data_IF_257437989641
#
_entry.id   IF_257437989641
#
_cell.length_a   1.000
_cell.length_b   1.000
_cell.length_c   1.000
_cell.angle_alpha   90.00
_cell.angle_beta   90.00
_cell.angle_gamma   90.00
#
_symmetry.space_group_name_H-M   'P 1'
#
loop_
_entity.id
_entity.type
_entity.pdbx_description
1 polymer ?
2 non-polymer ?
3 non-polymer ?
#
# COMPACT_ATOMS: atom_id res chain seq x y z
N UNK A 9 -28.02 1.00 17.61
CA UNK A 9 -26.66 1.36 17.22
C UNK A 9 -26.61 1.84 15.77
N UNK A 10 -27.70 1.59 15.03
CA UNK A 10 -27.78 1.98 13.63
C UNK A 10 -28.35 3.37 13.42
N UNK A 11 -28.73 4.07 14.49
CA UNK A 11 -29.24 5.41 14.40
C UNK A 11 -28.24 6.50 14.73
N UNK A 12 -26.95 6.16 14.86
CA UNK A 12 -25.96 7.15 15.27
C UNK A 12 -25.81 8.26 14.24
N UNK A 13 -25.87 7.91 12.95
CA UNK A 13 -25.73 8.90 11.89
C UNK A 13 -27.03 9.63 11.59
N UNK A 14 -28.19 9.00 11.83
CA UNK A 14 -29.44 9.74 11.78
C UNK A 14 -29.52 10.75 12.91
N UNK A 15 -28.99 10.38 14.09
CA UNK A 15 -28.97 11.30 15.23
C UNK A 15 -28.08 12.50 14.93
N UNK A 16 -26.84 12.24 14.49
CA UNK A 16 -25.86 13.30 14.25
C UNK A 16 -26.17 14.12 13.00
N UNK A 17 -27.22 13.78 12.24
CA UNK A 17 -27.49 14.52 11.02
C UNK A 17 -26.44 14.31 9.95
N UNK A 18 -25.84 13.13 9.90
CA UNK A 18 -24.81 12.80 8.93
C UNK A 18 -25.44 11.90 7.88
N UNK A 19 -25.45 12.30 6.60
CA UNK A 19 -26.12 11.49 5.58
C UNK A 19 -25.38 10.19 5.31
N UNK A 20 -26.08 9.27 4.66
CA UNK A 20 -25.53 7.99 4.33
C UNK A 20 -26.59 6.99 3.92
N UNK A 21 -26.16 5.87 3.31
CA UNK A 21 -27.14 4.85 2.89
C UNK A 21 -27.83 4.21 4.07
N UNK A 22 -29.05 3.77 3.84
CA UNK A 22 -29.85 3.16 4.89
C UNK A 22 -29.33 1.74 5.18
N UNK A 23 -28.88 1.46 6.40
CA UNK A 23 -28.34 0.13 6.68
C UNK A 23 -29.43 -0.90 6.94
N UNK A 24 -29.12 -2.14 6.59
CA UNK A 24 -29.97 -3.28 6.91
C UNK A 24 -29.61 -3.83 8.28
N UNK A 25 -30.54 -4.52 8.94
CA UNK A 25 -30.23 -5.11 10.25
C UNK A 25 -29.08 -6.11 10.18
N UNK A 26 -28.20 -6.06 11.18
CA UNK A 26 -27.03 -6.93 11.30
C UNK A 26 -25.98 -6.67 10.22
N UNK A 27 -26.39 -6.72 8.94
CA UNK A 27 -25.43 -6.53 7.86
C UNK A 27 -24.92 -5.10 7.76
N UNK A 28 -25.67 -4.13 8.28
CA UNK A 28 -25.31 -2.75 8.06
C UNK A 28 -25.41 -2.38 6.58
N UNK A 29 -24.28 -1.98 5.99
CA UNK A 29 -24.24 -1.64 4.58
C UNK A 29 -23.29 -2.53 3.80
N UNK A 30 -22.97 -3.71 4.32
CA UNK A 30 -21.97 -4.57 3.68
C UNK A 30 -22.44 -5.11 2.35
N UNK A 31 -23.75 -5.19 2.12
CA UNK A 31 -24.24 -5.66 0.82
C UNK A 31 -23.83 -4.72 -0.30
N UNK A 32 -23.59 -3.44 0.01
CA UNK A 32 -23.13 -2.49 -0.98
C UNK A 32 -21.70 -2.74 -1.44
N UNK A 33 -20.96 -3.61 -0.74
CA UNK A 33 -19.61 -3.97 -1.13
C UNK A 33 -19.55 -4.95 -2.29
N UNK A 34 -20.66 -5.16 -3.00
CA UNK A 34 -20.68 -6.10 -4.10
C UNK A 34 -19.89 -5.60 -5.31
N UNK A 35 -19.68 -4.30 -5.42
CA UNK A 35 -18.83 -3.72 -6.45
C UNK A 35 -17.43 -3.38 -5.93
N UNK A 36 -17.12 -3.76 -4.69
CA UNK A 36 -15.84 -3.45 -4.10
C UNK A 36 -15.87 -2.15 -3.32
N UNK A 37 -14.87 -2.00 -2.44
CA UNK A 37 -14.75 -0.79 -1.63
C UNK A 37 -14.70 0.45 -2.50
N UNK A 38 -13.97 0.37 -3.63
CA UNK A 38 -13.70 1.57 -4.43
C UNK A 38 -14.98 2.14 -5.03
N UNK A 39 -15.74 1.31 -5.75
CA UNK A 39 -16.97 1.78 -6.37
C UNK A 39 -17.98 2.23 -5.33
N UNK A 40 -17.98 1.61 -4.15
CA UNK A 40 -18.90 2.02 -3.10
C UNK A 40 -18.58 3.42 -2.59
N UNK A 41 -17.31 3.69 -2.31
CA UNK A 41 -16.93 5.01 -1.81
C UNK A 41 -17.10 6.09 -2.88
N UNK A 42 -16.78 5.76 -4.14
CA UNK A 42 -16.96 6.72 -5.22
C UNK A 42 -18.41 7.15 -5.33
N UNK A 43 -19.34 6.20 -5.22
CA UNK A 43 -20.76 6.54 -5.26
C UNK A 43 -21.17 7.32 -4.03
N UNK A 44 -20.76 6.86 -2.84
CA UNK A 44 -21.09 7.57 -1.62
C UNK A 44 -20.54 8.98 -1.62
N UNK A 45 -19.33 9.17 -2.17
CA UNK A 45 -18.76 10.51 -2.28
C UNK A 45 -19.61 11.39 -3.18
N UNK A 46 -20.25 10.81 -4.19
CA UNK A 46 -21.12 11.58 -5.08
C UNK A 46 -22.52 11.71 -4.52
N UNK A 47 -22.95 10.75 -3.70
CA UNK A 47 -24.34 10.74 -3.24
C UNK A 47 -24.59 11.72 -2.10
N UNK A 48 -23.60 11.94 -1.23
CA UNK A 48 -23.81 12.72 -0.02
C UNK A 48 -22.85 13.90 0.14
N UNK A 49 -21.69 13.90 -0.51
CA UNK A 49 -20.83 15.07 -0.49
C UNK A 49 -19.57 14.93 0.35
N UNK A 50 -19.32 15.91 1.21
CA UNK A 50 -18.05 16.00 1.91
C UNK A 50 -17.94 15.00 3.05
N UNK A 51 -19.06 14.60 3.65
CA UNK A 51 -19.05 13.72 4.82
C UNK A 51 -20.27 12.82 4.74
N UNK A 52 -20.05 11.51 4.93
CA UNK A 52 -21.15 10.56 5.01
C UNK A 52 -20.77 9.47 6.01
N UNK A 53 -21.73 8.59 6.30
CA UNK A 53 -21.52 7.52 7.25
C UNK A 53 -22.21 6.26 6.80
N UNK A 54 -21.73 5.14 7.35
CA UNK A 54 -22.30 3.83 7.07
C UNK A 54 -21.91 2.90 8.20
N UNK A 55 -22.28 1.62 8.08
CA UNK A 55 -22.12 0.65 9.16
C UNK A 55 -21.53 -0.63 8.60
N UNK A 56 -20.28 -0.92 8.95
CA UNK A 56 -19.67 -2.21 8.66
C UNK A 56 -20.16 -3.20 9.71
N UNK A 57 -21.27 -3.87 9.38
CA UNK A 57 -21.95 -4.70 10.35
C UNK A 57 -22.65 -3.84 11.38
N UNK A 58 -22.17 -3.87 12.63
CA UNK A 58 -22.63 -2.95 13.66
C UNK A 58 -21.63 -1.82 13.92
N UNK A 59 -20.53 -1.78 13.17
CA UNK A 59 -19.47 -0.81 13.41
C UNK A 59 -19.77 0.46 12.62
N UNK A 60 -20.02 1.60 13.28
CA UNK A 60 -20.24 2.85 12.54
C UNK A 60 -18.92 3.38 11.97
N UNK A 61 -18.93 3.73 10.69
CA UNK A 61 -17.77 4.25 10.00
C UNK A 61 -18.13 5.61 9.40
N UNK A 62 -17.34 6.62 9.73
CA UNK A 62 -17.53 7.97 9.21
C UNK A 62 -16.46 8.27 8.17
N UNK A 63 -16.89 8.72 7.00
CA UNK A 63 -16.00 9.00 5.89
C UNK A 63 -15.88 10.50 5.69
N UNK A 64 -14.68 11.04 5.88
CA UNK A 64 -14.40 12.45 5.73
C UNK A 64 -13.60 12.66 4.45
N UNK A 65 -13.88 13.78 3.76
CA UNK A 65 -13.15 14.14 2.55
C UNK A 65 -12.62 15.57 2.60
N UNK A 66 -12.68 16.23 3.77
CA UNK A 66 -12.22 17.60 3.89
C UNK A 66 -10.73 17.61 4.18
N UNK A 67 -9.91 18.28 3.36
CA UNK A 67 -8.45 18.23 3.59
C UNK A 67 -8.03 18.73 4.95
N UNK A 68 -8.66 19.79 5.45
CA UNK A 68 -8.38 20.26 6.81
C UNK A 68 -8.82 19.23 7.84
N UNK A 69 -9.98 18.61 7.62
CA UNK A 69 -10.47 17.58 8.54
C UNK A 69 -9.59 16.34 8.47
N UNK A 70 -9.08 16.01 7.27
CA UNK A 70 -8.17 14.87 7.14
C UNK A 70 -6.85 15.17 7.82
N UNK A 71 -6.29 16.37 7.56
CA UNK A 71 -5.06 16.77 8.22
C UNK A 71 -5.21 16.78 9.73
N UNK A 72 -6.41 17.10 10.23
CA UNK A 72 -6.64 17.10 11.67
C UNK A 72 -6.59 15.69 12.24
N UNK A 73 -7.15 14.71 11.52
CA UNK A 73 -7.20 13.35 12.02
C UNK A 73 -5.85 12.65 11.88
N UNK A 74 -5.26 12.72 10.69
CA UNK A 74 -4.02 11.97 10.44
C UNK A 74 -2.83 12.61 11.14
N UNK A 75 -2.81 13.92 11.30
CA UNK A 75 -1.63 14.63 11.78
C UNK A 75 -1.89 15.33 13.12
N UNK A 76 -2.84 16.27 13.13
CA UNK A 76 -2.98 17.16 14.28
C UNK A 76 -3.41 16.40 15.54
N UNK A 77 -4.37 15.49 15.40
CA UNK A 77 -4.89 14.80 16.58
C UNK A 77 -4.62 13.30 16.51
N UNK A 78 -3.39 12.92 16.15
CA UNK A 78 -3.04 11.52 16.04
C UNK A 78 -2.68 10.92 17.39
N UNK A 79 -1.69 11.50 18.06
CA UNK A 79 -1.23 10.96 19.34
C UNK A 79 -2.29 10.99 20.42
N UNK A 80 -3.35 11.78 20.25
CA UNK A 80 -4.36 11.98 21.28
C UNK A 80 -5.63 11.17 21.05
N UNK A 81 -6.22 11.27 19.85
CA UNK A 81 -7.55 10.75 19.58
C UNK A 81 -7.52 9.63 18.55
N UNK A 82 -6.77 9.80 17.46
CA UNK A 82 -6.79 8.84 16.35
C UNK A 82 -5.41 8.19 16.25
N UNK A 83 -5.08 7.37 17.25
CA UNK A 83 -3.80 6.69 17.28
C UNK A 83 -3.82 5.35 16.56
N UNK A 84 -4.93 4.61 16.66
CA UNK A 84 -4.98 3.23 16.21
C UNK A 84 -5.98 3.07 15.07
N UNK A 85 -5.78 2.02 14.29
CA UNK A 85 -6.64 1.70 13.16
C UNK A 85 -7.79 0.80 13.62
N UNK A 86 -8.59 0.32 12.68
CA UNK A 86 -9.70 -0.56 13.01
C UNK A 86 -9.16 -1.86 13.59
N UNK A 87 -9.72 -2.36 14.69
CA UNK A 87 -9.20 -3.61 15.27
C UNK A 87 -9.32 -4.77 14.31
N UNK A 88 -8.29 -5.62 14.30
CA UNK A 88 -8.17 -6.72 13.34
C UNK A 88 -7.89 -8.00 14.10
N UNK A 89 -8.72 -9.02 13.87
CA UNK A 89 -8.57 -10.29 14.53
C UNK A 89 -9.33 -11.39 13.82
N UNK A 90 -9.00 -12.65 14.12
CA UNK A 90 -7.99 -13.11 15.09
C UNK A 90 -6.57 -12.98 14.56
N UNK A 91 -5.66 -12.42 15.37
CA UNK A 91 -4.29 -12.20 14.95
C UNK A 91 -3.30 -13.04 15.74
N UNK A 92 -3.58 -13.38 16.99
CA UNK A 92 -2.65 -14.19 17.77
C UNK A 92 -1.46 -13.36 18.20
N UNK A 93 -0.26 -13.92 17.99
CA UNK A 93 0.96 -13.18 18.31
C UNK A 93 1.18 -11.99 17.40
N UNK A 94 0.48 -11.93 16.27
CA UNK A 94 0.54 -10.79 15.37
C UNK A 94 -0.11 -9.54 15.93
N UNK A 95 -0.70 -9.60 17.12
CA UNK A 95 -1.22 -8.40 17.76
C UNK A 95 -0.10 -7.40 18.03
N UNK A 96 1.12 -7.89 18.22
CA UNK A 96 2.27 -7.03 18.48
C UNK A 96 2.86 -6.44 17.22
N UNK A 97 2.33 -6.77 16.05
CA UNK A 97 2.82 -6.19 14.81
C UNK A 97 2.56 -4.69 14.80
N UNK A 98 3.50 -3.94 14.22
CA UNK A 98 3.44 -2.48 14.30
C UNK A 98 2.19 -1.95 13.59
N UNK A 99 1.81 -2.60 12.45
CA UNK A 99 0.60 -2.22 11.76
C UNK A 99 -0.67 -2.66 12.48
N UNK A 100 -0.54 -3.38 13.60
CA UNK A 100 -1.68 -3.94 14.32
C UNK A 100 -1.64 -3.46 15.76
N UNK A 101 -0.44 -3.16 16.26
CA UNK A 101 -0.28 -2.71 17.64
C UNK A 101 -1.00 -1.38 17.86
N UNK A 102 -1.25 -1.07 19.14
CA UNK A 102 -2.05 0.08 19.51
C UNK A 102 -1.41 0.85 20.66
N UNK A 103 -1.67 2.15 20.70
CA UNK A 103 -1.40 3.03 21.85
C UNK A 103 0.09 2.99 22.18
N UNK A 104 0.47 2.81 23.45
CA UNK A 104 1.86 2.93 23.85
C UNK A 104 2.72 1.80 23.30
N UNK A 105 2.12 0.64 23.02
CA UNK A 105 2.88 -0.44 22.40
C UNK A 105 3.31 -0.05 21.00
N UNK A 106 2.45 0.68 20.27
CA UNK A 106 2.81 1.09 18.91
C UNK A 106 3.88 2.18 18.92
N UNK A 107 3.75 3.15 19.83
CA UNK A 107 4.72 4.24 19.90
C UNK A 107 6.13 3.71 20.16
N UNK A 108 6.24 2.66 20.96
CA UNK A 108 7.55 2.06 21.22
C UNK A 108 8.08 1.35 19.98
N UNK A 109 7.22 0.62 19.27
CA UNK A 109 7.67 -0.09 18.08
C UNK A 109 7.99 0.87 16.94
N UNK A 110 7.17 1.91 16.77
CA UNK A 110 7.42 2.88 15.69
C UNK A 110 8.75 3.59 15.89
N UNK A 111 9.12 3.86 17.14
CA UNK A 111 10.41 4.49 17.41
C UNK A 111 11.56 3.50 17.20
N UNK A 112 11.36 2.24 17.60
CA UNK A 112 12.41 1.25 17.49
C UNK A 112 12.71 0.89 16.04
N UNK A 113 11.70 0.92 15.18
CA UNK A 113 11.86 0.53 13.78
C UNK A 113 11.98 1.72 12.83
N UNK A 114 11.88 2.95 13.34
CA UNK A 114 12.07 4.11 12.48
C UNK A 114 13.47 4.34 11.93
N UNK A 115 14.57 4.01 12.64
CA UNK A 115 15.90 4.17 12.05
C UNK A 115 16.30 3.11 11.03
N UNK A 116 15.34 2.32 10.54
CA UNK A 116 15.64 1.30 9.55
C UNK A 116 15.60 1.84 8.12
N UNK A 117 14.81 2.87 7.87
CA UNK A 117 14.67 3.46 6.54
C UNK A 117 15.16 4.90 6.51
N UNK A 118 16.24 5.18 7.23
CA UNK A 118 16.85 6.49 7.12
C UNK A 118 17.53 6.66 5.77
N UNK A 119 17.89 7.90 5.45
CA UNK A 119 18.55 8.18 4.18
C UNK A 119 19.91 7.49 4.09
N UNK A 120 20.53 7.15 5.21
CA UNK A 120 21.79 6.45 5.20
C UNK A 120 21.64 4.94 5.09
N UNK A 121 20.66 4.38 5.82
CA UNK A 121 20.41 2.95 5.75
C UNK A 121 19.93 2.53 4.37
N UNK A 122 19.19 3.40 3.67
CA UNK A 122 18.77 3.09 2.31
C UNK A 122 19.94 3.16 1.33
N UNK A 123 20.86 4.09 1.57
CA UNK A 123 22.01 4.22 0.67
C UNK A 123 22.92 3.00 0.72
N UNK A 124 22.95 2.31 1.87
CA UNK A 124 23.72 1.08 1.97
C UNK A 124 23.04 -0.07 1.24
N UNK A 125 21.74 0.04 0.95
CA UNK A 125 21.01 -1.02 0.28
C UNK A 125 21.11 -0.96 -1.24
N UNK A 126 21.46 0.20 -1.80
CA UNK A 126 21.56 0.32 -3.26
C UNK A 126 22.61 -0.63 -3.83
N UNK A 127 23.83 -0.74 -3.27
CA UNK A 127 24.77 -1.75 -3.79
C UNK A 127 24.26 -3.18 -3.62
N UNK A 128 23.47 -3.46 -2.59
CA UNK A 128 22.96 -4.80 -2.38
C UNK A 128 21.78 -5.09 -3.30
N UNK A 129 20.86 -4.13 -3.45
CA UNK A 129 19.72 -4.32 -4.33
C UNK A 129 20.16 -4.48 -5.79
N UNK A 130 21.31 -3.91 -6.13
CA UNK A 130 21.77 -3.85 -7.53
C UNK A 130 22.15 -5.22 -8.08
N UNK A 131 22.02 -6.26 -7.26
CA UNK A 131 22.36 -7.61 -7.70
C UNK A 131 21.17 -8.31 -8.35
N UNK A 132 20.03 -8.33 -7.66
CA UNK A 132 18.88 -9.07 -8.16
C UNK A 132 18.20 -8.37 -9.32
N UNK A 133 18.48 -7.09 -9.54
CA UNK A 133 18.03 -6.45 -10.76
C UNK A 133 18.63 -7.08 -11.99
N UNK A 134 19.91 -7.48 -11.91
CA UNK A 134 20.52 -8.24 -13.00
C UNK A 134 19.94 -9.65 -13.07
N UNK A 135 19.61 -10.24 -11.91
CA UNK A 135 18.85 -11.48 -11.92
C UNK A 135 17.47 -11.24 -12.51
N UNK A 136 16.92 -10.04 -12.31
CA UNK A 136 15.62 -9.71 -12.89
C UNK A 136 15.70 -9.55 -14.39
N UNK A 137 16.74 -8.86 -14.88
CA UNK A 137 16.91 -8.70 -16.32
C UNK A 137 17.21 -10.04 -16.98
N UNK A 138 18.09 -10.84 -16.38
CA UNK A 138 18.42 -12.14 -16.96
C UNK A 138 17.25 -13.10 -16.90
N UNK A 139 16.41 -13.02 -15.87
CA UNK A 139 15.18 -13.81 -15.86
C UNK A 139 14.19 -13.31 -16.89
N UNK A 140 14.21 -12.01 -17.19
CA UNK A 140 13.36 -11.46 -18.24
C UNK A 140 13.97 -11.62 -19.63
N UNK A 141 15.29 -11.82 -19.71
CA UNK A 141 15.94 -12.00 -21.00
C UNK A 141 15.66 -13.38 -21.59
N UNK A 142 15.27 -14.35 -20.76
CA UNK A 142 14.98 -15.70 -21.23
C UNK A 142 13.58 -15.84 -21.82
N UNK A 143 12.61 -15.16 -21.20
CA UNK A 143 11.24 -15.14 -21.77
C UNK A 143 11.28 -14.27 -23.01
N UNK A 144 12.19 -13.29 -23.03
CA UNK A 144 12.34 -12.43 -24.23
C UNK A 144 12.52 -13.32 -25.45
N UNK A 145 13.56 -14.16 -25.45
CA UNK A 145 13.80 -15.08 -26.58
C UNK A 145 12.55 -15.92 -26.80
N UNK A 146 11.94 -16.41 -25.73
CA UNK A 146 10.71 -17.24 -25.84
C UNK A 146 9.68 -16.50 -26.70
N UNK A 147 9.87 -15.19 -26.88
CA UNK A 147 8.95 -14.40 -27.74
C UNK A 147 7.46 -14.61 -27.50
N UNK A 148 7.01 -14.45 -26.25
CA UNK A 148 5.60 -14.72 -25.90
C UNK A 148 5.16 -13.78 -24.78
N UNK A 149 3.87 -13.75 -24.40
CA UNK A 149 3.40 -12.92 -23.28
C UNK A 149 4.19 -13.23 -22.00
N UNK A 150 4.16 -12.31 -21.02
CA UNK A 150 4.92 -12.49 -19.75
C UNK A 150 4.05 -12.06 -18.57
N UNK A 151 4.05 -12.81 -17.47
CA UNK A 151 3.31 -12.36 -16.30
C UNK A 151 4.24 -11.50 -15.46
N UNK A 152 3.94 -10.21 -15.36
CA UNK A 152 4.86 -9.28 -14.70
C UNK A 152 4.96 -9.55 -13.21
N UNK A 153 3.83 -9.77 -12.54
CA UNK A 153 3.84 -9.88 -11.09
C UNK A 153 4.64 -11.09 -10.62
N UNK A 154 4.77 -12.12 -11.46
CA UNK A 154 5.60 -13.26 -11.11
C UNK A 154 7.07 -12.89 -11.09
N UNK A 155 7.57 -12.33 -12.20
CA UNK A 155 8.98 -11.95 -12.26
C UNK A 155 9.26 -10.72 -11.40
N UNK A 156 8.24 -9.89 -11.14
CA UNK A 156 8.41 -8.78 -10.21
C UNK A 156 8.39 -9.26 -8.76
N UNK A 157 7.45 -10.15 -8.43
CA UNK A 157 7.40 -10.71 -7.09
C UNK A 157 8.62 -11.54 -6.76
N UNK A 158 9.11 -12.30 -7.73
CA UNK A 158 10.36 -13.04 -7.55
C UNK A 158 11.51 -12.08 -7.29
N UNK A 159 11.54 -10.96 -8.00
CA UNK A 159 12.53 -9.92 -7.73
C UNK A 159 12.30 -9.28 -6.36
N UNK A 160 11.05 -8.91 -6.07
CA UNK A 160 10.75 -8.20 -4.84
C UNK A 160 11.04 -9.06 -3.62
N UNK A 161 10.79 -10.38 -3.72
CA UNK A 161 11.11 -11.27 -2.61
C UNK A 161 12.63 -11.40 -2.41
N UNK A 162 13.40 -11.35 -3.50
CA UNK A 162 14.85 -11.37 -3.37
C UNK A 162 15.37 -10.14 -2.66
N UNK A 163 14.71 -9.00 -2.85
CA UNK A 163 15.18 -7.76 -2.23
C UNK A 163 14.81 -7.72 -0.75
N UNK A 164 13.60 -8.16 -0.39
CA UNK A 164 13.13 -8.01 0.98
C UNK A 164 13.85 -8.96 1.93
N UNK A 165 14.22 -10.17 1.46
CA UNK A 165 14.91 -11.11 2.31
C UNK A 165 16.35 -10.72 2.56
N UNK A 166 16.96 -9.95 1.66
CA UNK A 166 18.35 -9.52 1.79
C UNK A 166 18.50 -8.13 2.40
N UNK A 167 17.58 -7.21 2.12
CA UNK A 167 17.67 -5.87 2.70
C UNK A 167 17.37 -5.86 4.19
N UNK A 168 16.73 -6.90 4.70
CA UNK A 168 16.35 -6.96 6.11
C UNK A 168 17.06 -8.07 6.88
N UNK A 169 17.40 -9.16 6.18
CA UNK A 169 18.06 -10.32 6.85
C UNK A 169 19.32 -10.70 6.06
N UNK A 170 19.30 -10.50 4.74
CA UNK A 170 20.49 -10.77 3.91
C UNK A 170 20.57 -12.21 3.44
N UNK A 171 19.42 -12.83 3.14
CA UNK A 171 19.42 -14.22 2.59
C UNK A 171 19.42 -14.13 1.06
N UNK A 172 20.36 -14.79 0.40
CA UNK A 172 20.49 -14.69 -1.08
C UNK A 172 19.80 -15.90 -1.73
N UNK A 173 18.75 -15.67 -2.50
CA UNK A 173 18.03 -16.75 -3.17
C UNK A 173 17.55 -16.26 -4.53
N UNK A 174 17.84 -17.04 -5.57
CA UNK A 174 17.32 -16.79 -6.91
C UNK A 174 15.89 -17.31 -6.82
N UNK A 175 14.92 -16.39 -6.90
CA UNK A 175 13.53 -16.78 -6.75
C UNK A 175 12.91 -17.35 -8.01
N UNK A 176 13.56 -18.36 -8.61
CA UNK A 176 12.90 -19.22 -9.56
C UNK A 176 12.88 -20.67 -9.12
N UNK A 197 -13.85 -11.92 -0.71
CA UNK A 197 -13.26 -12.72 0.40
C UNK A 197 -14.22 -13.85 0.78
N UNK A 198 -13.72 -14.97 1.36
CA UNK A 198 -14.58 -16.10 1.77
C UNK A 198 -14.99 -16.08 3.23
N UNK A 199 -14.15 -15.52 4.09
CA UNK A 199 -14.24 -15.69 5.54
C UNK A 199 -14.24 -14.38 6.30
N UNK A 200 -13.50 -13.37 5.83
CA UNK A 200 -13.55 -12.06 6.45
C UNK A 200 -14.94 -11.42 6.32
N UNK A 201 -15.76 -11.92 5.40
CA UNK A 201 -17.15 -11.49 5.31
C UNK A 201 -17.88 -11.71 6.63
N UNK A 202 -17.54 -12.79 7.35
CA UNK A 202 -18.16 -13.06 8.63
C UNK A 202 -17.51 -12.27 9.77
N UNK A 203 -16.29 -11.76 9.56
CA UNK A 203 -15.62 -10.99 10.61
C UNK A 203 -16.40 -9.73 10.94
N UNK A 204 -16.91 -9.04 9.91
CA UNK A 204 -17.50 -7.73 10.14
C UNK A 204 -18.90 -7.82 10.73
N UNK A 205 -19.70 -8.80 10.31
CA UNK A 205 -21.00 -9.00 10.93
C UNK A 205 -20.88 -9.72 12.27
N UNK A 206 -19.79 -10.47 12.48
CA UNK A 206 -19.50 -11.12 13.76
C UNK A 206 -18.19 -10.61 14.34
N UNK A 207 -18.08 -9.32 14.66
CA UNK A 207 -16.88 -8.86 15.38
C UNK A 207 -16.84 -9.35 16.80
N UNK A 208 -18.00 -9.76 17.34
CA UNK A 208 -18.05 -10.43 18.63
C UNK A 208 -17.42 -11.81 18.58
N UNK A 209 -17.31 -12.41 17.39
CA UNK A 209 -16.66 -13.70 17.24
C UNK A 209 -15.14 -13.61 17.18
N UNK A 210 -14.59 -12.41 17.02
CA UNK A 210 -13.13 -12.25 17.03
C UNK A 210 -12.53 -12.69 18.37
N UNK A 211 -13.05 -12.27 19.53
CA UNK A 211 -12.51 -12.82 20.78
C UNK A 211 -12.66 -14.33 20.89
N UNK A 212 -13.68 -14.91 20.26
CA UNK A 212 -13.83 -16.36 20.25
C UNK A 212 -12.63 -17.01 19.56
N UNK A 213 -12.30 -16.53 18.36
CA UNK A 213 -11.24 -17.16 17.57
C UNK A 213 -9.86 -16.93 18.16
N UNK A 214 -9.69 -15.88 18.96
CA UNK A 214 -8.38 -15.62 19.57
C UNK A 214 -8.02 -16.69 20.60
N UNK A 215 -9.03 -17.30 21.24
CA UNK A 215 -8.77 -18.33 22.24
C UNK A 215 -8.68 -19.73 21.64
N UNK A 216 -8.94 -19.88 20.34
CA UNK A 216 -8.83 -21.16 19.65
C UNK A 216 -7.54 -21.28 18.87
N UNK A 217 -6.62 -20.32 18.99
CA UNK A 217 -5.44 -20.16 18.16
C UNK A 217 -5.77 -20.03 16.67
N UNK A 218 -7.04 -19.81 16.34
CA UNK A 218 -7.42 -19.55 14.95
C UNK A 218 -6.79 -18.23 14.52
N UNK A 219 -6.26 -18.20 13.30
CA UNK A 219 -5.57 -17.03 12.80
C UNK A 219 -5.96 -16.80 11.35
N UNK A 220 -6.20 -15.53 11.02
CA UNK A 220 -6.45 -15.15 9.63
C UNK A 220 -5.25 -15.48 8.75
N UNK A 221 -4.06 -15.54 9.35
CA UNK A 221 -2.87 -16.02 8.67
C UNK A 221 -2.71 -17.49 9.01
N UNK A 222 -2.82 -18.40 8.04
CA UNK A 222 -2.86 -19.83 8.36
C UNK A 222 -1.66 -20.26 9.21
N UNK A 223 -1.95 -21.04 10.25
CA UNK A 223 -0.97 -21.35 11.28
C UNK A 223 0.22 -22.13 10.75
N UNK A 224 0.16 -22.67 9.55
CA UNK A 224 1.31 -23.32 8.94
C UNK A 224 2.21 -22.34 8.20
N UNK A 225 1.68 -21.20 7.76
CA UNK A 225 2.53 -20.16 7.18
C UNK A 225 3.33 -19.47 8.27
N UNK A 226 2.71 -19.20 9.42
CA UNK A 226 3.42 -18.57 10.53
C UNK A 226 4.38 -19.55 11.19
N UNK A 227 3.97 -20.80 11.39
CA UNK A 227 4.87 -21.81 11.95
C UNK A 227 6.07 -22.03 11.05
N UNK A 228 5.90 -21.86 9.74
CA UNK A 228 7.05 -21.85 8.84
C UNK A 228 8.00 -20.70 9.16
N UNK A 229 7.53 -19.67 9.86
CA UNK A 229 8.35 -18.52 10.22
C UNK A 229 8.53 -18.34 11.73
N UNK A 230 7.66 -18.91 12.56
CA UNK A 230 7.87 -18.87 14.00
C UNK A 230 9.17 -19.56 14.42
N UNK A 231 9.78 -20.32 13.53
CA UNK A 231 11.11 -20.87 13.71
C UNK A 231 12.12 -20.36 12.69
N UNK A 232 11.69 -19.99 11.49
CA UNK A 232 12.61 -19.54 10.45
C UNK A 232 13.28 -18.23 10.82
N UNK A 233 12.59 -17.35 11.55
CA UNK A 233 13.23 -16.12 12.01
C UNK A 233 14.23 -16.42 13.11
N UNK A 234 13.87 -17.33 14.03
CA UNK A 234 14.85 -17.87 14.95
C UNK A 234 15.92 -18.67 14.22
N UNK A 235 15.61 -19.18 13.03
CA UNK A 235 16.56 -19.87 12.16
C UNK A 235 17.42 -18.89 11.36
N UNK A 236 17.42 -17.61 11.71
CA UNK A 236 18.25 -16.61 11.03
C UNK A 236 18.89 -15.66 12.04
N UNK A 250 21.23 -4.45 8.99
CA UNK A 250 19.95 -4.82 8.39
C UNK A 250 18.83 -4.73 9.41
N UNK A 251 17.59 -4.77 8.91
CA UNK A 251 16.41 -4.70 9.78
C UNK A 251 16.47 -5.76 10.87
N UNK A 252 16.87 -6.98 10.51
CA UNK A 252 17.06 -8.02 11.53
C UNK A 252 18.17 -7.64 12.50
N UNK A 253 19.25 -7.04 11.99
CA UNK A 253 20.33 -6.60 12.86
C UNK A 253 19.87 -5.47 13.78
N UNK A 254 19.20 -4.46 13.21
CA UNK A 254 18.78 -3.28 13.95
C UNK A 254 17.72 -3.55 15.01
N UNK A 255 17.27 -4.80 15.18
CA UNK A 255 16.28 -5.14 16.19
C UNK A 255 16.91 -5.69 17.47
N UNK A 256 17.77 -6.70 17.35
CA UNK A 256 18.43 -7.23 18.53
C UNK A 256 19.42 -6.21 19.09
N UNK A 257 20.00 -5.38 18.22
CA UNK A 257 20.92 -4.35 18.69
C UNK A 257 20.20 -3.30 19.53
N UNK A 258 18.93 -3.03 19.23
CA UNK A 258 18.11 -2.16 20.05
C UNK A 258 17.34 -2.93 21.12
N UNK A 259 17.61 -4.22 21.27
CA UNK A 259 17.10 -5.02 22.38
C UNK A 259 18.10 -5.05 23.52
N UNK A 260 19.32 -5.53 23.25
CA UNK A 260 20.40 -5.59 24.23
C UNK A 260 19.98 -6.32 25.51
N UNK A 268 10.96 -2.53 28.54
CA UNK A 268 10.84 -1.33 27.74
C UNK A 268 11.69 -1.44 26.48
N UNK A 269 12.16 -2.65 26.21
CA UNK A 269 12.95 -2.96 25.03
C UNK A 269 12.17 -3.93 24.15
N UNK A 270 12.86 -4.60 23.22
CA UNK A 270 12.21 -5.45 22.24
C UNK A 270 12.27 -6.91 22.66
N UNK A 271 11.22 -7.67 22.31
CA UNK A 271 11.13 -9.08 22.65
C UNK A 271 11.61 -9.92 21.46
N UNK A 272 11.25 -11.20 21.43
CA UNK A 272 11.68 -12.11 20.37
C UNK A 272 10.52 -12.62 19.52
N UNK A 273 9.43 -13.08 20.15
CA UNK A 273 8.25 -13.44 19.37
C UNK A 273 7.69 -12.22 18.65
N UNK A 274 7.87 -11.03 19.23
CA UNK A 274 7.46 -9.82 18.54
C UNK A 274 8.41 -9.47 17.40
N UNK A 275 9.67 -9.90 17.50
CA UNK A 275 10.60 -9.71 16.40
C UNK A 275 10.17 -10.49 15.16
N UNK A 276 9.60 -11.68 15.37
CA UNK A 276 9.10 -12.46 14.25
C UNK A 276 7.89 -11.77 13.63
N UNK A 277 7.01 -11.20 14.45
CA UNK A 277 5.80 -10.57 13.93
C UNK A 277 6.13 -9.38 13.06
N UNK A 278 7.15 -8.60 13.43
CA UNK A 278 7.56 -7.47 12.59
C UNK A 278 8.20 -7.96 11.29
N UNK A 279 8.89 -9.10 11.33
CA UNK A 279 9.45 -9.66 10.11
C UNK A 279 8.36 -10.04 9.13
N UNK A 280 7.27 -10.64 9.64
CA UNK A 280 6.17 -11.04 8.76
C UNK A 280 5.55 -9.81 8.10
N UNK A 281 5.40 -8.72 8.85
CA UNK A 281 4.85 -7.50 8.29
C UNK A 281 5.73 -6.96 7.18
N UNK A 282 7.05 -6.90 7.44
CA UNK A 282 7.98 -6.35 6.45
C UNK A 282 8.08 -7.27 5.23
N UNK A 283 8.13 -8.58 5.45
CA UNK A 283 8.30 -9.52 4.34
C UNK A 283 7.10 -9.45 3.40
N UNK A 284 5.89 -9.35 3.95
CA UNK A 284 4.71 -9.19 3.10
C UNK A 284 4.71 -7.82 2.42
N UNK A 285 4.99 -6.76 3.19
CA UNK A 285 4.90 -5.41 2.66
C UNK A 285 5.85 -5.22 1.48
N UNK A 286 7.10 -5.63 1.63
CA UNK A 286 8.06 -5.48 0.55
C UNK A 286 7.81 -6.38 -0.64
N UNK A 287 7.11 -7.51 -0.44
CA UNK A 287 6.80 -8.40 -1.57
C UNK A 287 5.58 -7.91 -2.34
N UNK A 288 4.41 -7.95 -1.69
CA UNK A 288 3.16 -7.75 -2.41
C UNK A 288 3.02 -6.32 -2.92
N UNK A 289 3.30 -5.34 -2.07
CA UNK A 289 3.12 -3.95 -2.46
C UNK A 289 4.04 -3.57 -3.62
N UNK A 290 5.32 -3.97 -3.53
CA UNK A 290 6.27 -3.63 -4.60
C UNK A 290 5.89 -4.30 -5.91
N UNK A 291 5.56 -5.60 -5.86
CA UNK A 291 5.22 -6.33 -7.07
C UNK A 291 3.92 -5.83 -7.68
N UNK A 292 2.95 -5.47 -6.84
CA UNK A 292 1.64 -5.06 -7.35
C UNK A 292 1.73 -3.72 -8.06
N UNK A 293 2.41 -2.75 -7.45
CA UNK A 293 2.52 -1.43 -8.06
C UNK A 293 3.37 -1.48 -9.31
N UNK A 294 4.42 -2.31 -9.31
CA UNK A 294 5.23 -2.49 -10.51
C UNK A 294 4.42 -3.09 -11.64
N UNK A 295 3.47 -3.99 -11.32
CA UNK A 295 2.58 -4.52 -12.33
C UNK A 295 1.68 -3.42 -12.89
N UNK A 296 1.20 -2.53 -12.02
CA UNK A 296 0.37 -1.42 -12.48
C UNK A 296 1.17 -0.46 -13.35
N UNK A 297 2.44 -0.23 -13.01
CA UNK A 297 3.24 0.75 -13.73
C UNK A 297 3.54 0.26 -15.15
N UNK A 298 3.94 -1.00 -15.29
CA UNK A 298 4.27 -1.52 -16.61
C UNK A 298 3.05 -1.65 -17.50
N UNK A 299 1.87 -1.85 -16.91
CA UNK A 299 0.65 -1.84 -17.70
C UNK A 299 0.39 -0.46 -18.28
N UNK A 300 0.54 0.59 -17.44
CA UNK A 300 0.27 1.94 -17.91
C UNK A 300 1.29 2.39 -18.95
N UNK A 301 2.55 1.94 -18.82
CA UNK A 301 3.55 2.28 -19.83
C UNK A 301 3.25 1.60 -21.15
N UNK A 302 2.69 0.40 -21.11
CA UNK A 302 2.38 -0.32 -22.35
C UNK A 302 1.19 0.30 -23.07
N UNK A 303 0.14 0.65 -22.32
CA UNK A 303 -1.04 1.27 -22.92
C UNK A 303 -0.84 2.75 -23.25
N UNK A 304 0.26 3.35 -22.77
CA UNK A 304 0.62 4.72 -23.11
C UNK A 304 2.08 4.71 -23.54
N UNK A 305 2.35 4.35 -24.80
CA UNK A 305 3.75 4.15 -25.23
C UNK A 305 4.57 5.44 -25.23
N UNK A 306 3.94 6.60 -25.46
CA UNK A 306 4.68 7.85 -25.49
C UNK A 306 5.33 8.13 -24.14
N UNK A 307 4.64 7.79 -23.04
CA UNK A 307 5.23 7.96 -21.72
C UNK A 307 6.39 7.00 -21.52
N UNK A 308 6.32 5.80 -22.11
CA UNK A 308 7.37 4.82 -21.91
C UNK A 308 8.66 5.24 -22.61
N UNK A 309 8.56 5.77 -23.83
CA UNK A 309 9.75 6.23 -24.54
C UNK A 309 10.37 7.43 -23.86
N UNK A 310 9.55 8.44 -23.52
CA UNK A 310 10.06 9.60 -22.81
C UNK A 310 10.68 9.21 -21.48
N UNK A 311 10.22 8.10 -20.88
CA UNK A 311 10.85 7.60 -19.67
C UNK A 311 12.18 6.93 -19.98
N UNK A 312 12.23 6.13 -21.06
CA UNK A 312 13.48 5.51 -21.46
C UNK A 312 14.53 6.54 -21.88
N UNK A 313 14.09 7.68 -22.41
CA UNK A 313 15.03 8.73 -22.80
C UNK A 313 15.70 9.35 -21.59
N UNK A 314 14.95 9.59 -20.52
CA UNK A 314 15.55 10.16 -19.32
C UNK A 314 16.45 9.16 -18.60
N UNK A 315 16.11 7.86 -18.67
CA UNK A 315 16.93 6.85 -18.02
C UNK A 315 18.31 6.76 -18.68
N UNK A 316 18.35 6.84 -20.01
CA UNK A 316 19.62 6.83 -20.73
C UNK A 316 20.34 8.17 -20.66
N UNK A 317 19.65 9.24 -20.27
CA UNK A 317 20.32 10.53 -20.13
C UNK A 317 21.07 10.63 -18.80
N UNK A 318 20.41 10.28 -17.70
CA UNK A 318 21.08 10.28 -16.40
C UNK A 318 22.07 9.12 -16.32
N UNK A 319 21.76 7.98 -16.94
CA UNK A 319 22.60 6.79 -16.91
C UNK A 319 22.94 6.40 -18.34
N UNK A 320 23.94 7.04 -18.95
CA UNK A 320 24.35 6.64 -20.30
C UNK A 320 25.12 5.33 -20.28
N UNK A 321 25.13 4.67 -21.45
CA UNK A 321 25.78 3.38 -21.62
C UNK A 321 25.20 2.32 -20.68
N UNK A 322 23.91 2.45 -20.33
CA UNK A 322 23.24 1.56 -19.40
C UNK A 322 24.00 1.51 -18.06
N UNK A 323 24.14 2.68 -17.45
CA UNK A 323 24.90 2.79 -16.22
C UNK A 323 24.13 2.20 -15.04
N UNK A 324 24.83 1.68 -14.04
CA UNK A 324 24.15 1.14 -12.86
C UNK A 324 23.51 2.25 -12.05
N UNK A 325 22.21 2.14 -11.73
CA UNK A 325 21.54 3.19 -10.97
C UNK A 325 22.03 3.24 -9.53
N UNK A 326 22.55 4.41 -9.13
CA UNK A 326 22.98 4.65 -7.77
C UNK A 326 21.91 5.43 -7.02
N UNK A 327 22.14 5.68 -5.74
CA UNK A 327 21.17 6.39 -4.92
C UNK A 327 20.91 7.80 -5.45
N UNK A 328 21.97 8.53 -5.77
CA UNK A 328 21.83 9.92 -6.16
C UNK A 328 21.24 10.09 -7.55
N UNK A 329 21.48 9.12 -8.44
CA UNK A 329 20.92 9.20 -9.79
C UNK A 329 19.44 8.83 -9.82
N UNK A 330 18.95 8.11 -8.83
CA UNK A 330 17.53 7.74 -8.79
C UNK A 330 16.67 8.94 -8.40
N UNK A 331 17.11 9.73 -7.42
CA UNK A 331 16.36 10.92 -7.02
C UNK A 331 16.43 12.04 -8.05
N UNK A 332 17.29 11.92 -9.05
CA UNK A 332 17.38 12.95 -10.08
C UNK A 332 16.33 12.78 -11.17
N UNK A 333 15.96 11.53 -11.46
CA UNK A 333 15.00 11.24 -12.54
C UNK A 333 13.62 11.69 -12.10
N UNK A 334 13.20 12.87 -12.57
CA UNK A 334 11.92 13.43 -12.15
C UNK A 334 10.76 12.83 -12.93
N UNK A 335 10.96 12.54 -14.21
CA UNK A 335 9.88 11.90 -14.97
C UNK A 335 9.61 10.48 -14.49
N UNK A 336 10.64 9.81 -13.97
CA UNK A 336 10.43 8.52 -13.30
C UNK A 336 9.56 8.70 -12.07
N UNK A 337 9.81 9.76 -11.29
CA UNK A 337 8.98 10.04 -10.13
C UNK A 337 7.56 10.42 -10.54
N UNK A 338 7.40 11.11 -11.67
CA UNK A 338 6.08 11.48 -12.14
C UNK A 338 5.28 10.27 -12.57
N UNK A 339 5.92 9.30 -13.21
CA UNK A 339 5.24 8.06 -13.59
C UNK A 339 4.84 7.27 -12.35
N UNK A 340 5.70 7.26 -11.33
CA UNK A 340 5.40 6.52 -10.11
C UNK A 340 4.23 7.16 -9.37
N UNK A 341 4.26 8.49 -9.23
CA UNK A 341 3.19 9.17 -8.49
C UNK A 341 1.84 9.00 -9.18
N UNK A 342 1.81 9.13 -10.50
CA UNK A 342 0.54 9.07 -11.22
C UNK A 342 -0.07 7.67 -11.15
N UNK A 343 0.77 6.63 -11.26
CA UNK A 343 0.25 5.27 -11.13
C UNK A 343 -0.29 5.02 -9.72
N UNK A 344 0.39 5.55 -8.72
CA UNK A 344 -0.10 5.43 -7.35
C UNK A 344 -1.37 6.23 -7.12
N UNK A 345 -1.63 7.26 -7.94
CA UNK A 345 -2.90 7.97 -7.86
C UNK A 345 -4.03 7.08 -8.36
N UNK A 346 -3.86 6.46 -9.52
CA UNK A 346 -4.90 5.59 -10.07
C UNK A 346 -5.05 4.32 -9.26
N UNK A 347 -3.97 3.83 -8.65
CA UNK A 347 -3.99 2.56 -7.92
C UNK A 347 -3.34 2.72 -6.56
N UNK A 348 -3.99 3.40 -5.61
CA UNK A 348 -3.53 3.37 -4.23
C UNK A 348 -3.88 2.06 -3.56
N UNK A 349 -2.92 1.14 -3.47
CA UNK A 349 -3.14 -0.24 -3.08
C UNK A 349 -3.88 -0.35 -1.75
N UNK A 350 -3.80 0.69 -0.92
CA UNK A 350 -4.49 0.69 0.35
C UNK A 350 -5.95 1.12 0.24
N UNK A 351 -6.30 1.90 -0.79
CA UNK A 351 -7.66 2.32 -1.06
C UNK A 351 -8.12 3.28 0.03
N UNK A 352 -8.00 2.87 1.30
CA UNK A 352 -8.58 3.59 2.42
C UNK A 352 -7.53 3.81 3.50
N UNK A 353 -7.73 4.90 4.26
CA UNK A 353 -6.98 5.17 5.47
C UNK A 353 -7.99 5.26 6.62
N UNK A 354 -7.72 4.53 7.70
CA UNK A 354 -8.68 4.41 8.78
C UNK A 354 -8.04 4.68 10.14
N UNK A 355 -8.80 5.33 11.01
CA UNK A 355 -8.40 5.61 12.38
C UNK A 355 -9.61 5.41 13.29
N UNK A 356 -9.37 4.87 14.48
CA UNK A 356 -10.43 4.67 15.46
C UNK A 356 -10.46 5.88 16.39
N UNK A 357 -11.58 6.58 16.41
CA UNK A 357 -11.79 7.66 17.37
C UNK A 357 -11.86 7.08 18.78
N UNK A 358 -10.91 7.48 19.63
CA UNK A 358 -10.78 6.88 20.95
C UNK A 358 -11.43 7.70 22.06
N UNK A 359 -11.96 8.89 21.75
CA UNK A 359 -12.71 9.67 22.72
C UNK A 359 -13.43 10.79 21.98
N UNK A 360 -14.47 11.32 22.63
CA UNK A 360 -15.31 12.35 22.01
C UNK A 360 -14.48 13.55 21.60
N UNK A 361 -14.73 14.05 20.39
CA UNK A 361 -14.04 15.21 19.85
C UNK A 361 -15.00 16.00 18.98
N UNK A 362 -14.63 17.26 18.71
CA UNK A 362 -15.37 18.15 17.82
C UNK A 362 -14.35 18.77 16.87
N UNK A 363 -13.93 17.99 15.88
CA UNK A 363 -12.91 18.43 14.94
C UNK A 363 -13.56 19.27 13.85
N UNK A 364 -12.94 20.41 13.54
CA UNK A 364 -13.34 21.31 12.46
C UNK A 364 -14.85 21.55 12.42
N UNK A 365 -15.45 21.74 13.58
CA UNK A 365 -16.86 22.05 13.68
C UNK A 365 -17.80 20.88 13.62
N UNK A 366 -17.31 19.64 13.69
CA UNK A 366 -18.15 18.46 13.61
C UNK A 366 -17.84 17.56 14.81
N UNK A 367 -18.87 17.22 15.57
CA UNK A 367 -18.71 16.28 16.68
C UNK A 367 -18.57 14.86 16.14
N UNK A 368 -17.67 14.10 16.75
CA UNK A 368 -17.44 12.70 16.39
C UNK A 368 -17.48 11.89 17.68
N UNK A 369 -18.38 10.93 17.83
CA UNK A 369 -18.50 10.19 19.08
C UNK A 369 -17.38 9.18 19.26
N UNK A 370 -17.24 8.71 20.50
CA UNK A 370 -16.20 7.74 20.83
C UNK A 370 -16.51 6.39 20.18
N UNK A 371 -15.48 5.80 19.56
CA UNK A 371 -15.60 4.49 18.95
C UNK A 371 -15.78 4.50 17.45
N UNK A 372 -16.12 5.64 16.86
CA UNK A 372 -16.37 5.72 15.43
C UNK A 372 -15.07 5.52 14.66
N UNK A 373 -15.10 4.67 13.64
CA UNK A 373 -13.96 4.47 12.76
C UNK A 373 -13.99 5.57 11.71
N UNK A 374 -13.01 6.47 11.75
CA UNK A 374 -12.88 7.54 10.76
C UNK A 374 -12.11 6.99 9.56
N UNK A 375 -12.70 7.14 8.37
CA UNK A 375 -12.13 6.57 7.15
C UNK A 375 -11.97 7.66 6.11
N UNK A 376 -10.86 7.61 5.39
CA UNK A 376 -10.55 8.53 4.30
C UNK A 376 -10.57 7.72 3.00
N UNK A 377 -11.55 7.91 2.13
CA UNK A 377 -11.60 7.14 0.89
C UNK A 377 -10.52 7.58 -0.10
N UNK A 378 -9.33 7.01 0.03
CA UNK A 378 -8.20 7.44 -0.79
C UNK A 378 -8.46 7.20 -2.27
N UNK A 379 -9.01 6.04 -2.62
CA UNK A 379 -9.33 5.77 -4.02
C UNK A 379 -10.34 6.76 -4.56
N UNK A 380 -11.32 7.14 -3.74
CA UNK A 380 -12.34 8.08 -4.19
C UNK A 380 -11.76 9.47 -4.38
N UNK A 381 -10.87 9.90 -3.48
CA UNK A 381 -10.29 11.24 -3.58
C UNK A 381 -9.32 11.34 -4.76
N UNK A 382 -8.57 10.27 -5.04
CA UNK A 382 -7.64 10.27 -6.16
C UNK A 382 -8.34 10.35 -7.51
N UNK A 383 -9.66 10.18 -7.55
CA UNK A 383 -10.41 10.22 -8.80
C UNK A 383 -11.55 11.23 -8.76
N UNK A 384 -11.48 12.23 -7.88
CA UNK A 384 -12.54 13.21 -7.76
C UNK A 384 -12.37 14.29 -8.82
N UNK A 385 -13.35 14.49 -9.71
CA UNK A 385 -13.22 15.56 -10.72
C UNK A 385 -13.17 16.95 -10.12
N UNK A 386 -13.61 17.13 -8.88
CA UNK A 386 -13.47 18.41 -8.20
C UNK A 386 -12.03 18.69 -7.75
N UNK A 387 -11.10 17.81 -8.10
CA UNK A 387 -9.67 18.03 -7.91
C UNK A 387 -8.82 17.64 -9.12
N UNK A 388 -9.26 16.70 -9.96
CA UNK A 388 -8.46 16.17 -11.05
C UNK A 388 -9.20 16.38 -12.37
N UNK A 389 -8.52 16.98 -13.33
CA UNK A 389 -9.06 17.14 -14.68
C UNK A 389 -8.93 15.82 -15.44
N UNK A 390 -10.06 15.33 -15.96
CA UNK A 390 -10.14 14.04 -16.64
C UNK A 390 -9.49 12.97 -15.75
N UNK A 391 -10.14 12.58 -14.66
CA UNK A 391 -9.44 11.79 -13.63
C UNK A 391 -9.09 10.38 -14.06
N UNK A 392 -9.86 9.77 -14.95
CA UNK A 392 -9.61 8.39 -15.34
C UNK A 392 -8.43 8.23 -16.29
N UNK A 393 -7.86 9.33 -16.77
CA UNK A 393 -6.79 9.26 -17.78
C UNK A 393 -5.42 9.26 -17.10
N UNK A 394 -4.52 8.44 -17.64
CA UNK A 394 -3.15 8.35 -17.14
C UNK A 394 -2.36 9.54 -17.68
N UNK A 395 -2.00 10.47 -16.79
CA UNK A 395 -1.31 11.69 -17.17
C UNK A 395 -0.24 12.00 -16.13
N UNK A 396 1.00 11.56 -16.36
CA UNK A 396 2.08 11.87 -15.39
C UNK A 396 2.39 13.35 -15.28
N UNK A 397 1.96 14.17 -16.25
CA UNK A 397 2.22 15.60 -16.18
C UNK A 397 1.50 16.29 -15.03
N UNK A 398 0.62 15.58 -14.31
CA UNK A 398 0.04 16.15 -13.10
C UNK A 398 1.10 16.43 -12.05
N UNK A 399 2.19 15.66 -12.07
CA UNK A 399 3.21 15.73 -11.02
C UNK A 399 4.50 16.37 -11.49
N UNK A 400 4.46 17.13 -12.59
CA UNK A 400 5.62 17.94 -12.97
C UNK A 400 5.74 19.12 -12.02
N UNK A 401 6.96 19.65 -11.91
CA UNK A 401 7.20 20.79 -11.03
C UNK A 401 6.45 22.04 -11.50
N UNK A 402 5.86 22.02 -12.69
CA UNK A 402 4.98 23.08 -13.12
C UNK A 402 3.57 22.91 -12.56
N UNK A 403 3.18 21.68 -12.25
CA UNK A 403 1.82 21.39 -11.77
C UNK A 403 1.77 20.70 -10.42
N UNK A 404 2.90 20.25 -9.86
CA UNK A 404 2.88 19.50 -8.61
C UNK A 404 2.41 20.33 -7.42
N UNK A 405 2.26 21.63 -7.59
CA UNK A 405 1.84 22.50 -6.49
C UNK A 405 0.34 22.72 -6.38
N UNK A 406 -0.41 22.37 -7.42
CA UNK A 406 -1.87 22.47 -7.40
C UNK A 406 -2.49 21.17 -6.91
N UNK A 407 -1.80 20.48 -6.01
CA UNK A 407 -2.21 19.18 -5.53
C UNK A 407 -2.13 19.20 -4.01
N UNK A 408 -3.28 18.97 -3.36
CA UNK A 408 -3.34 18.93 -1.91
C UNK A 408 -2.74 17.62 -1.40
N UNK A 409 -1.67 17.67 -0.58
CA UNK A 409 -1.10 16.45 0.00
C UNK A 409 -2.00 15.75 1.01
N UNK A 410 -3.23 16.22 1.19
CA UNK A 410 -4.23 15.52 1.99
C UNK A 410 -5.40 15.03 1.14
N UNK A 411 -5.31 15.20 -0.18
CA UNK A 411 -6.14 14.49 -1.13
C UNK A 411 -5.39 13.36 -1.81
N UNK A 412 -4.14 13.62 -2.21
CA UNK A 412 -3.26 12.58 -2.73
C UNK A 412 -2.44 12.03 -1.58
N UNK A 413 -2.89 10.91 -1.01
CA UNK A 413 -2.22 10.26 0.12
C UNK A 413 -2.06 8.79 -0.17
N UNK A 414 -1.15 8.42 -1.08
CA UNK A 414 -0.89 7.00 -1.33
C UNK A 414 -0.07 6.32 -0.24
N UNK A 415 0.58 7.07 0.63
CA UNK A 415 1.37 6.53 1.72
C UNK A 415 0.84 6.98 3.08
N UNK A 416 -0.41 7.45 3.13
CA UNK A 416 -0.95 7.98 4.36
C UNK A 416 -0.37 9.33 4.72
N UNK A 417 -0.46 9.67 6.00
CA UNK A 417 0.08 10.92 6.51
C UNK A 417 0.14 10.83 8.03
N UNK A 418 0.89 11.74 8.63
CA UNK A 418 1.02 11.82 10.07
C UNK A 418 1.98 10.79 10.62
N UNK A 419 1.98 10.64 11.95
CA UNK A 419 2.93 9.71 12.58
C UNK A 419 2.68 8.25 12.26
N UNK A 420 1.53 7.90 11.67
CA UNK A 420 1.20 6.51 11.37
C UNK A 420 1.22 6.23 9.86
N UNK A 421 1.90 7.08 9.08
CA UNK A 421 1.96 6.86 7.65
C UNK A 421 2.82 5.64 7.34
N UNK A 422 2.95 5.33 6.05
CA UNK A 422 3.74 4.19 5.61
C UNK A 422 5.20 4.34 6.05
N UNK A 423 5.65 3.47 6.95
CA UNK A 423 7.01 3.59 7.49
C UNK A 423 8.04 3.27 6.42
N UNK A 424 7.69 2.44 5.43
CA UNK A 424 8.61 2.08 4.39
C UNK A 424 8.34 2.80 3.07
N UNK A 425 7.88 4.04 3.17
CA UNK A 425 7.56 4.81 1.97
C UNK A 425 8.82 5.09 1.16
N UNK A 426 9.89 5.54 1.82
CA UNK A 426 11.11 5.90 1.10
C UNK A 426 11.82 4.68 0.52
N UNK A 427 11.70 3.52 1.19
CA UNK A 427 12.29 2.30 0.65
C UNK A 427 11.51 1.81 -0.57
N UNK A 428 10.18 1.85 -0.50
CA UNK A 428 9.36 1.34 -1.59
C UNK A 428 9.57 2.16 -2.87
N UNK A 429 9.66 3.48 -2.74
CA UNK A 429 9.95 4.31 -3.89
C UNK A 429 11.34 4.00 -4.45
N UNK A 430 12.32 3.78 -3.58
CA UNK A 430 13.66 3.47 -4.05
C UNK A 430 13.74 2.08 -4.65
N UNK A 431 13.09 1.09 -4.02
CA UNK A 431 13.13 -0.27 -4.53
C UNK A 431 12.47 -0.37 -5.90
N UNK A 432 11.35 0.33 -6.08
CA UNK A 432 10.65 0.28 -7.38
C UNK A 432 11.43 1.01 -8.46
N UNK A 433 11.98 2.18 -8.13
CA UNK A 433 12.69 2.97 -9.14
C UNK A 433 13.96 2.27 -9.60
N UNK A 434 14.67 1.61 -8.67
CA UNK A 434 15.83 0.81 -9.07
C UNK A 434 15.41 -0.33 -9.99
N UNK A 435 14.20 -0.85 -9.82
CA UNK A 435 13.71 -1.92 -10.68
C UNK A 435 13.24 -1.38 -12.03
N UNK A 436 12.59 -0.22 -12.03
CA UNK A 436 12.12 0.36 -13.29
C UNK A 436 13.28 0.82 -14.16
N UNK A 437 14.35 1.32 -13.54
CA UNK A 437 15.51 1.77 -14.29
C UNK A 437 16.18 0.59 -15.01
N UNK A 438 16.47 -0.48 -14.26
CA UNK A 438 17.24 -1.58 -14.81
C UNK A 438 16.46 -2.36 -15.85
N UNK A 439 15.13 -2.37 -15.75
CA UNK A 439 14.30 -3.11 -16.70
C UNK A 439 14.01 -2.29 -17.95
N UNK A 440 13.64 -1.02 -17.79
CA UNK A 440 13.42 -0.16 -18.95
C UNK A 440 14.71 0.21 -19.66
N UNK A 441 15.88 -0.02 -19.04
CA UNK A 441 17.15 0.17 -19.72
C UNK A 441 17.40 -0.90 -20.77
N UNK A 442 16.76 -2.06 -20.65
CA UNK A 442 17.02 -3.20 -21.52
C UNK A 442 15.83 -3.63 -22.37
N UNK A 443 14.60 -3.36 -21.92
CA UNK A 443 13.42 -3.88 -22.59
C UNK A 443 12.38 -2.79 -22.81
N UNK A 444 11.57 -2.98 -23.85
CA UNK A 444 10.33 -2.24 -24.05
C UNK A 444 9.16 -3.19 -23.87
N UNK A 445 7.99 -2.62 -23.61
CA UNK A 445 6.80 -3.40 -23.25
C UNK A 445 5.64 -3.01 -24.14
N UNK A 446 5.04 -4.00 -24.79
CA UNK A 446 3.88 -3.85 -25.66
C UNK A 446 2.74 -4.72 -25.16
N UNK A 447 1.49 -4.28 -25.35
CA UNK A 447 0.36 -5.13 -24.98
C UNK A 447 0.27 -6.36 -25.87
N UNK A 448 -0.41 -7.38 -25.36
CA UNK A 448 -0.62 -8.62 -26.06
C UNK A 448 -2.09 -8.78 -26.42
N UNK A 449 -2.39 -9.87 -27.15
CA UNK A 449 -3.78 -10.17 -27.48
C UNK A 449 -4.60 -10.47 -26.24
N UNK A 450 -3.99 -11.09 -25.23
CA UNK A 450 -4.67 -11.44 -23.99
C UNK A 450 -4.53 -10.37 -22.91
N UNK A 451 -3.88 -9.25 -23.21
CA UNK A 451 -3.78 -8.16 -22.24
C UNK A 451 -5.14 -7.54 -22.01
N UNK A 452 -5.50 -7.36 -20.74
CA UNK A 452 -6.80 -6.83 -20.36
C UNK A 452 -6.80 -5.31 -20.51
N UNK A 453 -7.49 -4.82 -21.56
CA UNK A 453 -7.60 -3.40 -21.82
C UNK A 453 -9.06 -3.07 -22.09
N UNK A 454 -9.70 -2.21 -21.29
CA UNK A 454 -9.17 -1.50 -20.12
C UNK A 454 -8.99 -2.43 -18.92
N UNK A 455 -8.05 -2.14 -18.03
CA UNK A 455 -7.77 -3.02 -16.92
C UNK A 455 -8.91 -2.98 -15.90
N UNK A 456 -9.57 -4.12 -15.71
CA UNK A 456 -10.61 -4.23 -14.69
C UNK A 456 -9.96 -4.44 -13.32
N UNK A 457 -10.31 -3.57 -12.37
CA UNK A 457 -9.86 -3.76 -11.00
C UNK A 457 -10.57 -4.96 -10.38
N UNK A 458 -9.91 -5.55 -9.39
CA UNK A 458 -10.52 -6.66 -8.66
C UNK A 458 -11.74 -6.16 -7.88
N UNK A 459 -12.92 -6.62 -8.28
CA UNK A 459 -14.18 -6.20 -7.65
C UNK A 459 -14.27 -6.75 -6.24
N UNK A 460 -13.22 -7.45 -5.80
CA UNK A 460 -13.19 -8.08 -4.51
C UNK A 460 -12.71 -7.18 -3.40
N UNK A 461 -11.72 -7.64 -2.63
CA UNK A 461 -11.30 -6.99 -1.41
C UNK A 461 -10.13 -6.05 -1.54
N UNK A 462 -9.00 -6.55 -2.03
CA UNK A 462 -7.78 -5.76 -2.12
C UNK A 462 -7.56 -5.27 -3.55
N UNK A 463 -6.79 -4.18 -3.67
CA UNK A 463 -6.61 -3.51 -4.96
C UNK A 463 -5.64 -4.31 -5.81
N UNK A 464 -6.19 -5.15 -6.68
CA UNK A 464 -5.43 -5.95 -7.63
C UNK A 464 -6.19 -6.00 -8.95
N UNK A 465 -5.57 -6.45 -10.03
CA UNK A 465 -6.32 -6.67 -11.27
C UNK A 465 -7.05 -8.00 -11.25
N UNK A 466 -8.18 -8.04 -11.96
CA UNK A 466 -8.92 -9.29 -12.13
C UNK A 466 -8.04 -10.32 -12.82
N UNK A 467 -7.74 -10.09 -14.11
CA UNK A 467 -6.78 -10.92 -14.80
C UNK A 467 -5.36 -10.43 -14.51
N UNK A 468 -4.41 -11.34 -14.30
CA UNK A 468 -3.02 -10.91 -14.12
C UNK A 468 -2.52 -10.12 -15.31
N UNK A 469 -1.61 -9.19 -15.06
CA UNK A 469 -1.11 -8.28 -16.07
C UNK A 469 -0.07 -9.01 -16.92
N UNK A 470 -0.39 -9.22 -18.19
CA UNK A 470 0.50 -9.89 -19.14
C UNK A 470 0.77 -8.93 -20.29
N UNK A 471 2.04 -8.84 -20.69
CA UNK A 471 2.48 -7.96 -21.76
C UNK A 471 3.58 -8.64 -22.56
N UNK A 472 3.83 -8.12 -23.76
CA UNK A 472 4.93 -8.60 -24.59
C UNK A 472 6.18 -7.79 -24.27
N UNK A 473 7.32 -8.47 -24.24
CA UNK A 473 8.60 -7.87 -23.88
C UNK A 473 9.54 -7.98 -25.08
N UNK A 474 10.21 -6.89 -25.43
CA UNK A 474 11.15 -6.85 -26.55
C UNK A 474 12.48 -6.28 -26.07
N UNK A 475 13.56 -6.83 -26.60
CA UNK A 475 14.91 -6.47 -26.15
C UNK A 475 15.47 -5.35 -27.01
N UNK A 476 16.08 -4.36 -26.35
CA UNK A 476 16.67 -3.22 -27.04
C UNK A 476 18.10 -3.52 -27.46
X LIG B 1 1.40 1.58 6.33
X LIG B 1 1.15 2.39 1.54
X LIG B 1 5.17 -0.25 0.88
X LIG B 1 5.46 -1.00 5.67
X LIG B 1 0.98 2.02 5.10
X LIG B 1 -0.19 2.84 4.84
X LIG B 1 -0.26 3.06 3.52
X LIG B 1 0.87 2.39 2.90
X LIG B 1 -1.33 3.88 2.77
X LIG B 1 -1.19 3.36 5.90
X LIG B 1 -0.90 4.81 6.23
X LIG B 1 -1.93 5.32 7.21
X LIG B 1 -1.96 6.55 7.46
X LIG B 1 -2.72 4.50 7.74
X LIG B 1 2.22 1.75 0.95
X LIG B 1 2.52 1.77 -0.47
X LIG B 1 3.64 1.03 -0.66
X LIG B 1 4.06 0.54 0.64
X LIG B 1 1.66 2.52 -1.51
X LIG B 1 4.41 0.72 -1.96
X LIG B 1 4.08 1.15 -3.18
X LIG B 1 5.62 -0.64 2.11
X LIG B 1 6.88 -1.32 2.38
X LIG B 1 6.98 -1.54 3.69
X LIG B 1 5.78 -1.00 4.32
X LIG B 1 7.92 -1.73 1.31
X LIG B 1 8.19 -2.25 4.35
X LIG B 1 8.26 -2.51 5.66
X LIG B 1 4.37 -0.41 6.26
X LIG B 1 3.99 -0.52 7.66
X LIG B 1 2.87 0.19 7.84
X LIG B 1 2.50 0.77 6.57
X LIG B 1 4.75 -1.30 8.75
X LIG B 1 2.13 0.36 9.18
X LIG B 1 2.46 1.75 9.73
X LIG B 1 2.15 1.81 11.21
X LIG B 1 2.90 2.53 11.93
X LIG B 1 1.18 1.14 11.66
X LIG B 1 1.59 1.76 3.89
X LIG B 1 3.17 0.99 1.58
X LIG B 1 4.99 -0.47 3.32
X LIG B 1 3.42 0.38 5.63
X LIG B 1 3.29 0.65 3.61
X LIG C 1 0.90 -1.06 2.53
X LIG C 1 0.19 -2.26 2.27
X LIG C 1 0.51 -3.43 3.03
X LIG C 1 -2.79 -6.54 7.92
X LIG C 1 -2.48 -8.02 8.28
X LIG C 1 -1.37 -8.74 7.46
X LIG C 1 -1.56 -9.05 6.08
X LIG C 1 -0.54 -9.71 5.34
X LIG C 1 0.68 -10.07 5.96
X LIG C 1 0.86 -9.76 7.32
X LIG C 1 -0.16 -9.11 8.06
X LIG C 1 -3.75 -4.02 9.55
X LIG C 1 -4.35 -3.09 8.37
X LIG C 1 -3.60 -1.69 8.28
X LIG C 1 -1.55 -5.62 7.84
X LIG C 1 -0.05 -3.90 6.63
X LIG C 1 1.31 -4.64 6.37
X LIG C 1 1.88 -4.60 4.90
X LIG C 1 1.50 -3.37 4.04
X LIG C 1 2.15 -2.12 4.23
X LIG C 1 -3.06 -1.30 6.86
X LIG C 1 -1.72 -0.90 6.71
X LIG C 1 -1.17 -0.55 5.45
X LIG C 1 -1.98 -0.58 4.30
X LIG C 1 -3.32 -0.98 4.44
X LIG C 1 -3.86 -1.33 5.70
X LIG C 1 -6.60 -4.41 5.98
X LIG C 1 -5.25 -4.42 5.48
X LIG C 1 -4.87 -5.08 4.27
X LIG C 1 -5.84 -5.74 3.49
X LIG C 1 -7.20 -5.76 3.92
X LIG C 1 -7.53 -5.10 5.14
X LIG C 1 -1.24 -4.78 6.71
X LIG C 1 1.85 -1.01 3.49
X LIG C 1 -5.86 -2.84 8.45
X LIG C 1 -0.77 -5.58 8.81
X LIG C 1 -7.74 -4.56 8.39
X LIG C 1 -8.22 -2.66 7.28
X LIG C 1 -4.01 -5.85 9.18
X LIG C 1 -7.12 -3.55 7.57
#
# INVERSE_FOLDING_TARGET
>A
MAYLYGTHSHGLFKKLGIPGPTPLPFLGNILSYHKGFCMFDMECHKKYGKVWGFYDGQQPVLAITDPDMIKTVLVKECYSVFTNRRPFGPVGFMKSAISIAEDEEWKRLRSLLSPTFTSGKLKEMVPIIAQYGDVLVRNLRREAETGKPVTLKDVFGAYSMDVITSTSFGVNIDSLNNPQDPFVENTKKLLRFDFLDPFFLSITVFPFLIPILEVLNICVFPREVTNFLRKSVKRMKESRLEDTQKHRVDFLQLMIDSQNSKETESHKALSDLELVAQSIIFIFAGYETTSSVLSFIMYELATHPDVQQKLQEEIDAVLPNKAPPTYDTVLQMEYLDMVVNETLRLFPIAMRLERVCKKDVEINGMFIPKGVVVMIPSYALHRDPKYWTEPEKFLPERFSKKNKDNIDPYIYTPFGSGPRNCIGMRFALMNMKLALIRVLQNFSFKPCKETQIPLKLSLGGLLQPEKPVVLKVESRDGTVSGAHHHH
>B hetero
1 HEM CHA CHB CHC CHD C1A C2A C3A C4A CMA CAA CBA CGA O1A O2A C1B C2B C3B C4B CMB CAB CBB C1C C2C C3C C4C CMC CAC CBC C1D C2D C3D C4D CMD CAD CBD CGD O1D O2D NA NB NC ND FE
>C hetero
1 A1A4U C10 C11 C12 C13 C14 C15 C16 C17 C18 C19 C20 C22 C23 C24 C02 C04 C05 C06 C07 C08 C25 C26 C27 C28 C29 C30 C35 C36 C37 C38 C39 C40 N03 N09 N31 O01 O33 O34 S21 S32
#
